data_IF_365393953212
#
_entry.id   IF_365393953212
#
_cell.length_a   1.000
_cell.length_b   1.000
_cell.length_c   1.000
_cell.angle_alpha   90.00
_cell.angle_beta   90.00
_cell.angle_gamma   90.00
#
_symmetry.space_group_name_H-M   'P 1'
#
loop_
_entity.id
_entity.type
_entity.pdbx_description
1 polymer ?
#
# COMPACT_ATOMS: atom_id res chain seq x y z
N UNK A 1 -19.09 -26.07 -17.97
CA UNK A 1 -18.07 -25.82 -16.60
C UNK A 1 -16.98 -26.09 -17.66
N UNK A 2 -16.13 -24.61 -17.89
CA UNK A 2 -14.91 -24.08 -18.80
C UNK A 2 -13.80 -24.90 -17.65
N UNK A 3 -13.11 -25.46 -17.88
CA UNK A 3 -11.71 -25.52 -16.85
C UNK A 3 -11.34 -24.31 -17.50
N UNK A 4 -10.91 -23.66 -16.39
CA UNK A 4 -10.25 -22.44 -16.33
C UNK A 4 -8.92 -22.52 -16.72
N UNK A 5 -7.92 -22.17 -17.87
CA UNK A 5 -6.49 -22.47 -18.22
C UNK A 5 -5.78 -22.37 -16.67
N UNK A 6 -5.43 -23.52 -15.89
CA UNK A 6 -5.15 -23.73 -14.99
C UNK A 6 -3.59 -24.07 -14.95
N UNK A 7 -3.36 -24.06 -16.22
CA UNK A 7 -1.65 -23.96 -16.20
C UNK A 7 -0.31 -23.11 -16.19
N UNK A 8 -1.63 -21.77 -15.72
CA UNK A 8 -0.43 -20.70 -15.89
C UNK A 8 -1.04 -19.50 -14.87
N UNK A 9 -0.38 -19.51 -13.35
CA UNK A 9 -1.10 -18.54 -12.72
C UNK A 9 0.49 -17.76 -12.04
N UNK A 10 -0.25 -16.39 -11.38
CA UNK A 10 0.93 -16.52 -10.24
C UNK A 10 0.44 -16.98 -8.84
N UNK A 11 1.52 -17.68 -8.31
CA UNK A 11 1.00 -18.23 -7.00
C UNK A 11 1.96 -17.42 -5.90
N UNK A 12 1.36 -17.10 -4.97
CA UNK A 12 1.45 -16.41 -3.50
C UNK A 12 1.11 -17.39 -2.57
N UNK A 13 2.50 -17.55 -1.70
CA UNK A 13 2.29 -17.55 0.26
C UNK A 13 1.02 -16.67 0.33
N UNK A 14 0.22 -17.01 1.13
CA UNK A 14 -0.67 -16.29 1.27
C UNK A 14 -1.82 -16.71 2.36
N UNK A 15 -2.45 -15.78 3.54
CA UNK A 15 -3.23 -15.73 4.79
C UNK A 15 -4.34 -15.28 3.96
N UNK A 16 -5.45 -16.09 4.22
CA UNK A 16 -6.93 -15.73 4.02
C UNK A 16 -7.13 -15.17 5.56
N UNK A 17 -8.52 -13.92 4.93
CA UNK A 17 -9.24 -13.39 6.11
C UNK A 17 -10.14 -13.28 6.09
N UNK A 18 -11.41 -13.00 6.64
CA UNK A 18 -12.55 -12.63 6.29
C UNK A 18 -12.91 -11.01 6.65
N UNK A 19 -13.55 -10.02 5.71
CA UNK A 19 -13.77 -8.59 5.97
C UNK A 19 -14.84 -8.03 5.88
N UNK A 20 -16.01 -7.81 6.30
CA UNK A 20 -17.14 -7.48 5.98
C UNK A 20 -17.93 -8.68 5.53
N UNK A 21 -17.75 -10.22 5.85
CA UNK A 21 -18.59 -11.37 5.58
C UNK A 21 -17.61 -11.86 3.66
N UNK A 22 -16.57 -11.28 3.61
CA UNK A 22 -16.30 -11.56 2.33
C UNK A 22 -14.67 -12.06 2.33
N UNK A 23 -13.76 -12.92 1.66
CA UNK A 23 -12.63 -13.77 1.93
C UNK A 23 -11.62 -12.42 1.33
N UNK A 24 -10.44 -12.51 1.88
CA UNK A 24 -8.97 -10.86 1.54
C UNK A 24 -8.00 -11.99 1.46
N UNK A 25 -6.85 -11.80 0.87
CA UNK A 25 -5.66 -12.53 0.70
C UNK A 25 -4.78 -11.41 1.03
N UNK A 26 -3.88 -12.25 2.30
CA UNK A 26 -2.66 -11.28 2.53
C UNK A 26 -1.49 -11.58 2.22
N UNK A 27 -0.31 -11.20 0.62
CA UNK A 27 0.70 -11.86 0.53
C UNK A 27 1.64 -10.85 0.82
N UNK A 28 2.95 -11.36 0.99
CA UNK A 28 4.58 -10.68 0.57
C UNK A 28 4.69 -10.82 -0.76
N UNK A 29 5.55 -10.02 -1.16
CA UNK A 29 5.96 -9.81 -2.73
C UNK A 29 6.75 -8.98 -3.11
N UNK A 30 8.19 -9.87 -3.55
CA UNK A 30 9.41 -9.33 -3.83
C UNK A 30 9.04 -7.75 -4.50
N UNK A 31 9.93 -6.39 -4.48
CA UNK A 31 9.64 -5.69 -5.25
C UNK A 31 9.87 -6.00 -6.54
N UNK A 32 10.51 -6.20 -6.65
CA UNK A 32 11.04 -6.81 -8.53
C UNK A 32 9.42 -7.57 -9.05
N UNK A 33 8.79 -8.15 -8.49
CA UNK A 33 7.28 -8.88 -9.12
C UNK A 33 6.24 -7.29 -9.30
N UNK A 34 6.35 -6.42 -8.23
CA UNK A 34 5.18 -5.30 -8.01
C UNK A 34 4.96 -5.08 -9.99
N UNK A 35 5.99 -4.42 -10.37
CA UNK A 35 5.92 -3.95 -11.70
C UNK A 35 4.74 -4.54 -12.38
N UNK A 36 5.33 -5.77 -12.56
CA UNK A 36 5.07 -6.56 -13.53
C UNK A 36 3.72 -7.91 -12.93
N UNK A 37 3.63 -7.75 -11.87
CA UNK A 37 1.83 -8.39 -11.22
C UNK A 37 0.41 -7.30 -11.47
N UNK A 38 1.20 -5.70 -11.27
CA UNK A 38 0.47 -4.54 -11.93
C UNK A 38 0.86 -3.68 -13.01
N UNK A 39 0.92 -4.63 -13.89
CA UNK A 39 1.05 -4.19 -15.55
C UNK A 39 0.12 -3.33 -15.43
N UNK A 40 0.32 -2.11 -15.97
CA UNK A 40 -0.29 -0.38 -16.14
C UNK A 40 -0.60 -0.89 -17.89
N UNK A 41 -2.34 -1.30 -17.97
CA UNK A 41 -2.62 -0.89 -19.16
C UNK A 41 -3.55 -0.02 -19.46
N UNK A 42 -4.09 1.25 -19.72
CA UNK A 42 -5.32 2.00 -19.63
C UNK A 42 -6.48 1.69 -20.23
N UNK A 43 -6.16 0.70 -21.11
CA UNK A 43 -7.36 0.28 -22.15
C UNK A 43 -7.98 -0.58 -21.71
N UNK A 44 -7.11 -1.95 -20.59
CA UNK A 44 -7.88 -2.73 -19.53
C UNK A 44 -8.48 -2.41 -18.83
N UNK A 45 -8.45 -0.57 -18.40
CA UNK A 45 -9.19 -0.11 -17.20
C UNK A 45 -10.69 0.27 -17.85
N UNK A 46 -11.80 0.19 -16.97
CA UNK A 46 -13.21 0.86 -17.34
C UNK A 46 -13.00 2.01 -17.57
N UNK A 47 -13.36 2.92 -18.60
CA UNK A 47 -13.33 4.37 -18.12
C UNK A 47 -14.10 5.52 -17.23
N UNK A 48 -14.67 4.52 -16.24
CA UNK A 48 -14.72 4.85 -14.84
C UNK A 48 -13.77 5.05 -13.93
N UNK A 49 -13.06 3.92 -13.88
CA UNK A 49 -11.72 3.64 -13.43
C UNK A 49 -10.51 5.10 -13.58
N UNK A 50 -10.61 4.99 -14.91
CA UNK A 50 -9.03 6.13 -15.52
C UNK A 50 -9.08 7.62 -14.24
N UNK A 51 -10.20 7.85 -14.56
CA UNK A 51 -9.97 9.24 -13.38
C UNK A 51 -9.57 9.36 -11.93
N UNK A 52 -9.81 7.94 -11.65
CA UNK A 52 -8.83 7.60 -10.04
C UNK A 52 -7.69 7.10 -10.08
N UNK A 53 -6.72 7.13 -11.01
CA UNK A 53 -5.83 6.26 -11.58
C UNK A 53 -4.24 7.83 -12.33
N UNK A 54 -4.74 8.62 -12.51
CA UNK A 54 -4.42 9.75 -12.38
C UNK A 54 -3.06 10.13 -11.43
N UNK A 55 -2.37 9.47 -11.52
CA UNK A 55 -1.03 9.82 -10.79
C UNK A 55 -0.13 11.56 -10.46
N UNK A 56 -0.53 11.56 -9.41
CA UNK A 56 0.18 12.95 -8.85
C UNK A 56 1.95 12.99 -9.31
N UNK A 57 1.88 13.15 -10.45
CA UNK A 57 3.70 12.83 -10.82
C UNK A 57 4.84 13.63 -9.64
N UNK A 58 4.25 14.54 -9.25
CA UNK A 58 5.17 15.45 -8.14
C UNK A 58 5.66 14.67 -7.10
N UNK A 59 4.86 13.60 -6.86
CA UNK A 59 5.24 13.17 -5.48
C UNK A 59 5.47 11.66 -5.57
N UNK A 60 6.72 11.01 -6.80
CA UNK A 60 6.78 9.97 -7.12
C UNK A 60 8.46 9.92 -6.66
N UNK A 61 9.19 11.40 -7.20
CA UNK A 61 10.54 11.57 -6.77
C UNK A 61 10.39 11.31 -5.65
N UNK A 62 10.24 11.96 -4.74
CA UNK A 62 10.49 12.28 -3.04
C UNK A 62 10.05 10.98 -2.83
N UNK A 63 9.28 9.89 -2.94
CA UNK A 63 9.26 8.26 -2.56
C UNK A 63 10.31 7.75 -2.98
N UNK A 64 11.06 7.86 -4.22
CA UNK A 64 12.06 7.35 -5.00
C UNK A 64 13.15 7.52 -3.90
N UNK A 65 13.61 8.65 -3.76
CA UNK A 65 14.16 9.49 -3.07
C UNK A 65 14.35 8.41 -1.94
N UNK A 66 13.30 8.74 -1.19
CA UNK A 66 12.90 7.88 0.65
C UNK A 66 13.90 6.22 0.22
N UNK A 67 13.06 5.70 -1.11
CA UNK A 67 13.64 4.61 -1.18
C UNK A 67 15.22 4.17 -1.22
N UNK A 68 15.67 4.92 -2.14
CA UNK A 68 17.31 5.01 -2.58
C UNK A 68 17.91 5.46 -1.16
N UNK A 69 17.66 5.95 -0.14
CA UNK A 69 18.41 7.11 0.58
C UNK A 69 18.14 6.33 2.02
N UNK A 70 17.21 5.54 2.27
CA UNK A 70 16.80 4.78 3.14
C UNK A 70 17.22 3.19 3.12
N UNK A 71 17.48 2.66 2.38
CA UNK A 71 17.46 1.10 2.03
C UNK A 71 17.44 -0.14 3.45
N UNK A 72 17.87 0.37 4.60
CA UNK A 72 17.64 0.03 5.47
C UNK A 72 16.19 -0.16 6.45
N UNK A 73 16.00 1.28 6.44
CA UNK A 73 14.91 1.97 7.51
C UNK A 73 13.78 2.53 6.66
N UNK A 74 13.36 2.12 5.09
CA UNK A 74 12.28 2.81 4.59
C UNK A 74 11.00 1.94 5.27
N UNK A 75 9.96 2.57 4.87
CA UNK A 75 8.25 2.14 5.53
C UNK A 75 7.50 2.22 4.26
N UNK A 76 7.07 1.31 3.82
CA UNK A 76 6.39 1.35 2.96
C UNK A 76 4.72 0.27 3.04
N UNK A 77 3.56 1.36 2.99
CA UNK A 77 2.27 0.61 3.63
C UNK A 77 2.04 -0.40 2.55
N UNK A 78 1.09 -1.71 2.79
CA UNK A 78 0.60 -2.59 2.29
C UNK A 78 -0.14 -1.91 0.58
N UNK A 79 0.12 -2.48 -0.73
CA UNK A 79 -0.39 -2.29 -1.64
C UNK A 79 -1.67 -2.75 -1.55
N UNK A 80 -3.19 -2.36 -1.89
CA UNK A 80 -4.35 -2.83 -1.93
C UNK A 80 -4.00 -3.20 -3.09
N UNK A 81 -5.01 -3.61 -3.98
CA UNK A 81 -5.71 -4.68 -4.89
C UNK A 81 -6.59 -5.69 -5.44
N UNK A 82 -7.93 -5.72 -6.17
CA UNK A 82 -8.38 -6.05 -6.41
C UNK A 82 -8.38 -7.10 -7.45
N UNK A 83 -8.97 -8.20 -7.51
CA UNK A 83 -8.72 -9.09 -9.19
C UNK A 83 -10.16 -9.54 -9.67
N UNK A 84 -10.31 -9.23 -10.53
CA UNK A 84 -11.71 -9.33 -11.36
C UNK A 84 -12.38 -10.24 -11.59
N UNK A 85 -11.58 -11.62 -11.19
CA UNK A 85 -11.79 -13.32 -11.77
C UNK A 85 -12.23 -13.86 -10.31
N UNK A 86 -12.35 -14.99 -10.45
CA UNK A 86 -12.51 -15.68 -9.25
C UNK A 86 -10.52 -16.51 -9.32
N UNK A 87 -10.17 -17.09 -8.13
CA UNK A 87 -8.89 -17.24 -7.83
C UNK A 87 -9.30 -18.60 -7.23
N UNK A 88 -7.89 -19.23 -7.23
CA UNK A 88 -7.91 -20.58 -6.38
C UNK A 88 -6.91 -20.21 -5.26
N UNK A 89 -7.69 -21.07 -4.24
CA UNK A 89 -6.73 -20.80 -2.65
C UNK A 89 -6.47 -21.83 -2.42
N UNK A 90 -5.31 -22.48 -2.04
CA UNK A 90 -4.90 -24.02 -1.58
C UNK A 90 -4.42 -23.96 -0.34
N UNK A 91 -5.30 -24.16 0.55
CA UNK A 91 -5.47 -24.30 1.79
C UNK A 91 -3.82 -25.29 2.19
N UNK A 92 -3.21 -25.01 2.92
CA UNK A 92 -2.19 -25.91 3.47
C UNK A 92 -2.91 -26.70 4.58
N UNK A 93 -2.15 -28.26 4.34
CA UNK A 93 -2.78 -29.28 5.33
C UNK A 93 -2.63 -28.79 6.66
N UNK A 94 -3.56 -29.00 7.66
CA UNK A 94 -3.15 -28.91 9.01
C UNK A 94 -3.37 -27.20 9.43
N UNK A 95 -3.77 -26.11 8.21
CA UNK A 95 -3.54 -25.07 8.99
C UNK A 95 -4.68 -24.41 8.37
N UNK A 96 -4.44 -23.06 9.71
CA UNK A 96 -6.06 -22.26 9.44
C UNK A 96 -5.88 -21.08 8.50
N UNK A 97 -6.14 -21.06 7.62
CA UNK A 97 -6.08 -20.05 6.55
C UNK A 97 -4.64 -19.55 6.20
N UNK A 98 -3.72 -20.16 5.88
CA UNK A 98 -2.80 -20.13 5.07
C UNK A 98 -2.59 -21.36 4.05
N UNK A 99 -1.69 -20.57 3.01
CA UNK A 99 -2.20 -21.70 1.80
C UNK A 99 -1.40 -20.66 0.42
N UNK A 100 -1.55 -21.29 -0.52
CA UNK A 100 -0.95 -20.65 -2.03
C UNK A 100 -2.45 -19.86 -2.50
N UNK A 101 -2.52 -18.25 -2.51
CA UNK A 101 -3.31 -17.99 -3.41
C UNK A 101 -2.79 -18.28 -4.72
N UNK A 102 -3.12 -18.35 -6.01
CA UNK A 102 -3.32 -18.52 -7.44
C UNK A 102 -4.37 -17.83 -8.12
N UNK A 103 -3.75 -16.92 -8.68
CA UNK A 103 -4.07 -15.79 -9.51
C UNK A 103 -4.06 -15.66 -10.95
N UNK A 104 -4.51 -16.26 -12.12
CA UNK A 104 -4.71 -16.83 -13.70
C UNK A 104 -3.89 -15.18 -14.08
N UNK A 105 -2.69 -15.80 -15.19
CA UNK A 105 -1.93 -14.51 -15.50
C UNK A 105 -2.92 -13.80 -16.26
N UNK A 106 -3.80 -14.27 -16.54
CA UNK A 106 -4.97 -13.39 -17.69
C UNK A 106 -5.90 -12.78 -17.03
N UNK A 107 -5.70 -12.57 -15.30
CA UNK A 107 -6.17 -12.11 -14.52
C UNK A 107 -6.40 -10.30 -14.61
N UNK A 108 -7.41 -9.67 -14.16
CA UNK A 108 -7.52 -8.56 -14.23
C UNK A 108 -6.67 -8.01 -12.94
N UNK A 109 -5.92 -7.08 -12.39
CA UNK A 109 -5.25 -6.96 -11.09
C UNK A 109 -5.90 -5.40 -10.97
N UNK A 110 -6.42 -4.55 -10.37
CA UNK A 110 -6.55 -3.63 -10.33
C UNK A 110 -5.78 -2.99 -8.75
N UNK A 111 -5.38 -2.13 -9.09
CA UNK A 111 -4.78 -1.18 -7.87
C UNK A 111 -5.82 -0.57 -7.06
N UNK A 112 -6.38 -0.48 -6.18
CA UNK A 112 -6.85 0.56 -5.42
C UNK A 112 -6.72 1.33 -4.40
N UNK A 113 -5.43 0.67 -3.77
CA UNK A 113 -4.68 2.16 -2.98
C UNK A 113 -2.90 1.80 -3.29
N UNK A 114 -2.11 2.48 -3.34
CA UNK A 114 -0.80 2.66 -3.31
C UNK A 114 -0.38 2.69 -4.99
N UNK A 115 -0.77 3.61 -5.66
CA UNK A 115 -0.40 3.32 -7.30
C UNK A 115 0.87 4.59 -7.19
N UNK A 116 1.09 5.11 -6.37
CA UNK A 116 2.09 6.16 -6.18
C UNK A 116 3.27 5.07 -5.65
N UNK A 117 3.35 4.35 -4.70
CA UNK A 117 4.15 3.55 -4.11
C UNK A 117 4.46 2.46 -5.08
N UNK A 118 3.53 1.82 -5.72
CA UNK A 118 3.84 0.80 -7.30
C UNK A 118 5.29 1.82 -7.93
N UNK A 119 4.78 2.90 -8.59
CA UNK A 119 5.49 3.69 -9.63
C UNK A 119 6.59 4.56 -8.56
N UNK A 120 7.11 4.60 -7.29
CA UNK A 120 7.89 4.85 -7.01
C UNK A 120 9.35 3.08 -6.72
N UNK A 121 8.18 2.40 -6.30
CA UNK A 121 9.04 0.80 -6.27
C UNK A 121 9.70 0.72 -7.99
N UNK A 122 8.92 0.91 -9.19
CA UNK A 122 9.24 0.58 -9.96
C UNK A 122 10.63 1.49 -10.83
N UNK A 123 10.62 2.65 -10.71
CA UNK A 123 11.86 3.65 -10.52
C UNK A 123 12.88 3.65 -9.80
N UNK A 124 12.53 3.14 -8.77
CA UNK A 124 13.87 2.82 -7.87
C UNK A 124 14.31 1.74 -7.79
N UNK A 125 13.33 0.34 -8.27
CA UNK A 125 14.58 -0.58 -8.98
C UNK A 125 14.98 -0.44 -10.58
N UNK A 126 14.77 0.32 -10.88
CA UNK A 126 15.76 1.40 -12.33
C UNK A 126 16.96 1.46 -11.77
N UNK A 127 16.80 2.46 -10.66
CA UNK A 127 18.30 3.03 -10.02
C UNK A 127 19.16 1.99 -9.10
N UNK A 128 18.46 0.86 -8.29
CA UNK A 128 18.91 0.28 -7.75
C UNK A 128 18.23 -0.83 -7.42
N UNK A 129 18.45 -2.06 -8.29
CA UNK A 129 17.60 -3.45 -8.47
C UNK A 129 18.01 -4.15 -6.77
N UNK A 130 19.00 -4.11 -6.49
CA UNK A 130 19.21 -5.22 -5.04
C UNK A 130 17.57 -4.64 -4.37
N UNK A 131 17.18 -3.61 -4.47
CA UNK A 131 15.91 -3.21 -3.60
C UNK A 131 14.42 -4.17 -4.09
N UNK A 132 14.81 -5.00 -5.28
CA UNK A 132 14.09 -5.93 -5.64
C UNK A 132 13.92 -7.33 -5.30
N UNK A 133 14.77 -7.30 -3.92
CA UNK A 133 14.60 -8.61 -2.93
C UNK A 133 13.70 -8.36 -1.76
N UNK A 134 13.83 -7.25 -1.31
CA UNK A 134 12.50 -6.90 -0.31
C UNK A 134 11.29 -6.84 -0.81
N UNK A 135 10.74 -7.56 0.30
CA UNK A 135 9.04 -7.46 0.49
C UNK A 135 8.29 -6.70 0.75
N UNK A 136 7.03 -6.44 -0.22
CA UNK A 136 6.01 -5.46 0.33
C UNK A 136 4.99 -6.25 0.19
N UNK A 137 4.20 -6.00 1.50
CA UNK A 137 2.57 -6.44 1.59
C UNK A 137 1.72 -6.42 0.34
N UNK A 138 0.83 -7.26 0.46
CA UNK A 138 -0.64 -6.98 -0.81
C UNK A 138 -1.53 -7.40 -0.06
N UNK A 139 -2.41 -6.41 -0.27
CA UNK A 139 -3.52 -6.82 -0.05
C UNK A 139 -4.68 -7.36 -1.42
N UNK A 140 -5.34 -8.63 -1.61
CA UNK A 140 -5.85 -9.12 -2.32
C UNK A 140 -7.36 -9.17 -1.91
N UNK A 141 -8.46 -8.36 -2.40
CA UNK A 141 -10.11 -8.56 -2.75
C UNK A 141 -10.29 -9.48 -3.99
N UNK A 142 -11.17 -10.51 -3.95
CA UNK A 142 -11.72 -11.20 -5.05
C UNK A 142 -13.29 -10.93 -5.40
N UNK A 143 -13.55 -10.50 -6.78
CA UNK A 143 -14.34 -10.76 -7.04
C UNK A 143 -15.32 -9.28 -6.96
N UNK A 144 -14.01 -8.01 -7.32
CA UNK A 144 -14.98 -7.03 -6.30
C UNK A 144 -15.00 -6.20 -7.90
N UNK A 145 -16.22 -6.30 -8.30
CA UNK A 145 -16.87 -5.74 -9.78
C UNK A 145 -16.56 -3.94 -9.64
N UNK A 146 -16.63 -3.77 -10.60
CA UNK A 146 -16.58 -2.22 -10.90
C UNK A 146 -17.52 -1.10 -9.84
N UNK A 147 -18.51 -1.20 -9.53
CA UNK A 147 -19.03 -0.45 -8.20
C UNK A 147 -18.74 -0.29 -7.10
N UNK A 148 -17.87 -1.71 -6.88
CA UNK A 148 -17.14 -2.21 -5.69
C UNK A 148 -15.97 -1.67 -5.22
N UNK A 149 -14.84 -2.00 -6.26
CA UNK A 149 -13.65 -1.41 -6.27
C UNK A 149 -13.77 0.16 -6.47
N UNK A 150 -14.98 1.02 -7.04
CA UNK A 150 -15.21 2.39 -6.32
C UNK A 150 -15.52 2.57 -5.50
N UNK A 151 -16.03 2.19 -4.68
CA UNK A 151 -16.58 2.27 -3.28
C UNK A 151 -15.59 2.35 -2.21
N UNK A 152 -14.34 0.96 -2.66
CA UNK A 152 -13.62 0.62 -1.73
C UNK A 152 -12.20 1.93 -1.73
N UNK A 153 -12.47 2.04 -3.04
CA UNK A 153 -11.34 3.18 -3.22
C UNK A 153 -11.87 4.68 -2.86
N UNK A 154 -13.15 4.89 -2.39
CA UNK A 154 -13.53 5.79 -1.80
C UNK A 154 -13.29 5.81 -0.51
N UNK A 155 -13.78 4.54 0.66
CA UNK A 155 -13.62 4.14 1.75
C UNK A 155 -12.22 4.32 1.92
N UNK A 156 -11.32 3.85 1.63
CA UNK A 156 -10.09 3.55 2.11
C UNK A 156 -9.71 5.24 1.89
N UNK A 157 -9.83 6.02 1.19
CA UNK A 157 -9.34 7.63 1.31
C UNK A 157 -10.55 8.28 2.42
N UNK A 158 -11.42 8.19 2.67
CA UNK A 158 -12.49 8.96 3.10
C UNK A 158 -11.99 9.23 4.97
N UNK A 159 -11.80 8.12 5.33
CA UNK A 159 -11.37 8.32 6.39
C UNK A 159 -9.95 8.10 6.57
N UNK A 160 -8.81 8.70 5.80
CA UNK A 160 -7.56 8.61 5.93
C UNK A 160 -7.35 10.13 6.27
N UNK A 161 -7.24 10.30 7.91
CA UNK A 161 -6.53 11.56 8.59
C UNK A 161 -5.10 11.94 8.42
N UNK A 162 -4.83 12.85 7.82
CA UNK A 162 -3.13 13.51 7.80
C UNK A 162 -3.30 13.70 9.36
N UNK A 163 -2.14 13.54 10.06
CA UNK A 163 -1.50 14.21 11.52
C UNK A 163 -1.00 15.73 11.11
N UNK A 164 -1.41 16.27 12.10
CA UNK A 164 -0.76 17.50 12.05
C UNK A 164 0.53 17.68 11.12
N UNK A 165 0.99 18.65 10.93
CA UNK A 165 2.38 19.55 11.02
C UNK A 165 3.12 18.76 12.02
N UNK A 166 2.86 19.94 12.68
CA UNK A 166 3.57 19.80 14.32
C UNK A 166 4.08 18.17 14.67
N UNK A 167 3.20 17.50 14.73
CA UNK A 167 2.80 15.70 15.14
C UNK A 167 3.96 15.63 13.80
N UNK A 168 3.85 15.48 12.74
CA UNK A 168 4.52 14.87 11.67
C UNK A 168 6.10 15.53 11.85
N UNK A 169 6.51 16.46 12.00
CA UNK A 169 8.07 17.41 12.45
C UNK A 169 7.86 16.78 13.83
N UNK A 170 7.60 16.34 14.53
CA UNK A 170 8.00 15.65 15.80
C UNK A 170 8.45 14.57 15.95
N UNK A 171 7.82 13.74 15.04
CA UNK A 171 8.33 11.82 14.92
C UNK A 171 9.50 12.18 13.66
N UNK A 172 9.46 13.28 12.88
CA UNK A 172 10.25 13.13 11.49
C UNK A 172 11.99 13.18 12.02
N UNK A 173 12.05 12.07 12.37
CA UNK A 173 13.89 12.10 12.83
C UNK A 173 14.80 12.57 11.42
N UNK A 174 14.30 12.14 10.15
CA UNK A 174 15.10 12.09 8.98
C UNK A 174 15.41 13.67 8.68
N UNK A 175 14.05 14.25 8.47
CA UNK A 175 14.56 15.64 8.08
C UNK A 175 14.73 16.44 8.98
N UNK A 176 16.20 17.44 8.87
CA UNK A 176 16.91 18.14 9.03
C UNK A 176 15.97 19.41 9.20
N UNK A 177 15.15 19.58 9.03
CA UNK A 177 14.26 21.18 9.40
C UNK A 177 13.54 20.76 10.30
N UNK A 178 12.96 19.42 10.67
CA UNK A 178 12.59 18.81 11.76
C UNK A 178 13.47 19.02 13.32
N UNK A 179 14.60 18.11 12.90
CA UNK A 179 15.20 18.31 13.76
C UNK A 179 15.50 19.58 14.61
N UNK A 180 16.31 20.88 14.11
CA UNK A 180 16.09 22.04 13.82
C UNK A 180 14.96 22.88 15.05
N UNK A 181 13.76 22.60 14.40
CA UNK A 181 12.45 23.01 14.96
C UNK A 181 12.61 22.07 16.95
N UNK A 182 12.59 20.76 16.49
CA UNK A 182 12.73 20.23 18.18
C UNK A 182 13.79 20.84 18.93
N UNK A 183 14.93 20.73 18.26
CA UNK A 183 16.33 21.50 19.05
C UNK A 183 16.02 22.92 19.87
N UNK A 184 15.15 23.58 19.05
CA UNK A 184 15.01 25.10 19.49
C UNK A 184 13.75 25.12 20.32
N UNK A 185 13.17 24.23 20.54
CA UNK A 185 11.68 23.65 21.41
C UNK A 185 10.55 24.29 20.86
N UNK A 186 10.40 24.40 19.27
CA UNK A 186 9.16 25.36 18.77
C UNK A 186 8.00 24.11 18.49
N UNK A 187 8.23 22.80 18.37
CA UNK A 187 7.68 21.80 18.24
C UNK A 187 7.34 21.37 19.27
N UNK A 188 7.88 21.26 20.66
CA UNK A 188 7.61 20.73 21.84
C UNK A 188 6.15 22.31 22.85
N UNK A 189 6.32 23.62 22.24
CA UNK A 189 5.13 23.64 22.73
C UNK A 189 3.59 23.48 22.08
N UNK A 190 4.00 23.03 20.79
CA UNK A 190 2.22 22.74 20.18
C UNK A 190 1.96 21.29 20.83
N UNK A 191 2.75 20.55 21.33
CA UNK A 191 2.26 18.76 21.66
C UNK A 191 2.95 18.89 23.24
N UNK A 192 1.98 18.48 24.13
CA UNK A 192 2.58 18.68 25.33
C UNK A 192 2.33 16.99 25.63
N UNK A 193 3.42 16.29 26.43
CA UNK A 193 2.90 14.88 26.35
C UNK A 193 2.50 14.93 27.91
N UNK A 194 1.61 14.33 28.34
CA UNK A 194 1.02 14.16 29.82
C UNK A 194 1.15 13.48 30.62
N UNK A 195 2.40 13.10 31.34
CA UNK A 195 3.07 11.82 31.88
C UNK A 195 2.01 11.26 32.65
N UNK A 196 0.86 11.85 32.87
CA UNK A 196 -0.02 11.23 33.74
C UNK A 196 -1.11 11.09 33.43
N UNK A 197 -1.69 11.17 32.26
CA UNK A 197 -2.70 10.66 31.33
C UNK A 197 -2.46 9.87 30.64
N UNK A 198 -1.12 9.82 30.18
CA UNK A 198 -0.31 9.11 28.21
C UNK A 198 -0.96 9.24 27.49
N UNK A 199 -1.39 11.08 27.70
CA UNK A 199 -2.13 10.99 26.25
C UNK A 199 -1.48 12.91 25.99
N UNK A 200 -1.14 12.45 24.10
CA UNK A 200 -0.85 13.73 23.83
C UNK A 200 -1.69 15.05 23.66
N UNK A 201 -1.61 15.97 24.78
CA UNK A 201 -2.65 17.49 24.39
C UNK A 201 -1.86 18.52 23.43
N UNK A 202 -2.82 18.58 22.65
CA UNK A 202 -2.65 20.22 21.64
C UNK A 202 -3.06 21.37 22.14
N UNK A 203 -2.17 21.96 22.80
CA UNK A 203 -2.03 23.39 22.77
C UNK A 203 -2.70 23.84 21.94
N UNK A 204 -4.14 24.89 21.28
CA UNK A 204 -4.54 25.52 20.48
C UNK A 204 -3.01 26.69 20.85
N UNK A 205 -2.85 27.12 19.36
CA UNK A 205 -1.68 27.90 19.47
C UNK A 205 -2.76 29.22 20.23
N UNK A 206 -2.57 30.06 21.17
CA UNK A 206 -2.90 31.41 21.64
C UNK A 206 -3.47 32.26 20.59
N UNK A 207 -4.17 33.00 20.43
CA UNK A 207 -4.41 34.24 19.52
C UNK A 207 -3.69 35.06 19.60
#
# INVERSE_FOLDING_TARGET
>A
MASVDADYCYSFPAIRGIQAGRPFYIATCPMRIIPKIFSFDENDVPPELRAQRTLNKSRIPEMVRYLLENPKDYVFSALTASIAVDVQFDEFPNSNNLGTLCVPMDAQILINDGQHRRKAIEDALDARPELGQDNIPVLFFVDEGLKRSQQMFADLNKYAIRPSPSLASLYDHRDASSNLARYSGDVHRAVCWDDRTGKIRHQSAVE
#
